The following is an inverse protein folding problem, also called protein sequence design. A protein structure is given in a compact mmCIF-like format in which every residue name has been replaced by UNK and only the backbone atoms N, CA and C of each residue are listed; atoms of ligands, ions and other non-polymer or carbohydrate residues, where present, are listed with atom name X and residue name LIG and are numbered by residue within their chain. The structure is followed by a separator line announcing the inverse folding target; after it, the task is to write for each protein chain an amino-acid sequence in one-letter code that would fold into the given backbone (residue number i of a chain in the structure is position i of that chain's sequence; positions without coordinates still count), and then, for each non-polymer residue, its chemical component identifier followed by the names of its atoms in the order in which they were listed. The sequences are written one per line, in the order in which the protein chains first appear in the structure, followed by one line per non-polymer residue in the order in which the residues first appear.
data_IF_078968834266
#
_entry.id   IF_078968834266
#
_cell.length_a   1.000
_cell.length_b   1.000
_cell.length_c   1.000
_cell.angle_alpha   90.00
_cell.angle_beta   90.00
_cell.angle_gamma   90.00
#
_symmetry.space_group_name_H-M   'P 1'
#
loop_
_entity.id
_entity.type
_entity.pdbx_description
1 polymer ?
#
# COMPACT_ATOMS: atom_id res chain seq x y z
N UNK A 1 6.84 -24.13 18.72
CA UNK A 1 6.84 -22.90 18.97
C UNK A 1 6.23 -22.17 18.31
N UNK A 2 5.12 -21.84 18.21
CA UNK A 2 4.56 -21.14 17.00
C UNK A 2 4.56 -19.52 17.58
N UNK A 3 5.28 -18.77 16.70
CA UNK A 3 5.50 -17.32 17.23
C UNK A 3 3.84 -16.27 17.34
N UNK A 4 3.74 -15.85 18.20
CA UNK A 4 2.21 -14.89 18.32
C UNK A 4 2.06 -14.50 16.60
N UNK A 5 1.58 -14.44 15.40
CA UNK A 5 1.31 -13.90 14.61
C UNK A 5 0.90 -12.40 14.89
N UNK A 6 1.87 -11.32 14.70
CA UNK A 6 0.96 -10.32 15.21
C UNK A 6 0.35 -9.64 13.90
N UNK A 7 -1.37 -9.75 14.19
CA UNK A 7 -2.11 -9.32 13.56
C UNK A 7 -1.75 -7.77 13.50
N UNK A 8 -0.85 -7.30 12.74
CA UNK A 8 -0.91 -6.30 12.58
C UNK A 8 -1.77 -5.38 11.64
N UNK A 9 -2.46 -4.20 12.39
CA UNK A 9 -3.84 -3.43 11.62
C UNK A 9 -3.53 -2.88 10.31
N UNK A 10 -4.67 -2.94 9.14
CA UNK A 10 -3.78 -1.81 8.37
C UNK A 10 -4.47 -0.29 8.41
N UNK A 11 -2.93 0.55 8.44
CA UNK A 11 -2.80 1.38 8.74
C UNK A 11 -3.46 2.61 7.42
N UNK A 12 -4.35 3.92 7.58
CA UNK A 12 -4.25 4.47 6.42
C UNK A 12 -3.47 5.51 6.32
N UNK A 13 -3.25 5.37 5.30
CA UNK A 13 -1.90 6.46 5.29
C UNK A 13 -2.34 8.14 4.63
N UNK A 14 -2.62 9.16 5.14
CA UNK A 14 -2.69 10.71 4.68
C UNK A 14 -1.35 11.15 4.14
N UNK A 15 -0.35 11.03 4.59
CA UNK A 15 1.04 11.55 3.63
C UNK A 15 1.88 10.52 3.16
N UNK A 16 2.05 10.01 1.69
CA UNK A 16 2.99 9.39 1.09
C UNK A 16 3.98 9.28 1.64
N UNK A 17 5.30 10.42 1.79
CA UNK A 17 6.28 10.92 2.75
C UNK A 17 6.54 9.61 3.38
N UNK A 18 5.67 8.97 4.24
CA UNK A 18 5.46 7.94 5.14
C UNK A 18 5.97 6.80 5.07
N UNK A 19 5.55 6.21 3.50
CA UNK A 19 6.08 5.29 2.78
C UNK A 19 7.34 5.12 2.53
N UNK A 20 8.03 3.85 2.56
CA UNK A 20 8.88 3.59 1.89
C UNK A 20 9.16 2.23 1.08
N UNK A 21 9.93 2.31 0.07
CA UNK A 21 10.27 1.09 -0.86
C UNK A 21 10.21 -0.52 -0.70
N UNK A 22 8.90 -0.82 -0.75
CA UNK A 22 9.38 -2.73 -0.13
C UNK A 22 7.58 -2.53 0.61
N UNK A 23 7.39 -1.57 1.39
CA UNK A 23 6.02 -1.39 2.09
C UNK A 23 4.84 -1.85 1.28
N UNK A 24 4.30 -2.79 1.57
CA UNK A 24 3.07 -3.67 1.38
C UNK A 24 2.16 -2.65 1.67
N UNK A 25 0.86 -2.53 0.38
CA UNK A 25 0.17 -1.40 0.34
C UNK A 25 -1.09 -1.89 -0.30
N UNK A 26 -2.16 -1.39 0.03
CA UNK A 26 -3.89 -1.46 -0.70
C UNK A 26 -4.25 -0.07 -1.17
N UNK A 27 -4.76 0.36 -2.31
CA UNK A 27 -5.55 0.91 -2.91
C UNK A 27 -6.53 0.92 -2.64
N UNK A 28 -7.40 1.57 -1.77
CA UNK A 28 -9.20 1.34 -1.97
C UNK A 28 -9.98 2.30 -2.04
N UNK A 29 -11.22 1.92 -2.77
CA UNK A 29 -12.38 2.67 -2.92
C UNK A 29 -13.55 2.14 -1.82
N UNK A 30 -13.56 2.92 -1.27
CA UNK A 30 -14.70 3.30 0.02
C UNK A 30 -13.93 2.36 1.01
N UNK A 31 -14.12 0.27 0.87
CA UNK A 31 -13.74 -0.13 1.50
C UNK A 31 -13.06 -2.06 0.66
N UNK A 32 -12.94 -1.26 -0.47
CA UNK A 32 -13.16 -2.69 -1.67
C UNK A 32 -11.73 -2.42 -2.03
N UNK A 33 -10.84 -3.58 -2.10
CA UNK A 33 -9.50 -3.05 -2.40
C UNK A 33 -9.45 -3.67 -3.81
N UNK A 34 -8.79 -2.16 -4.56
CA UNK A 34 -8.64 -2.53 -5.76
C UNK A 34 -7.66 -2.79 -6.05
N UNK A 35 -6.74 -2.39 -5.85
CA UNK A 35 -5.32 -2.67 -5.94
C UNK A 35 -4.29 -3.38 -5.12
N UNK A 36 -3.27 -4.32 -4.66
CA UNK A 36 -2.40 -4.41 -3.52
C UNK A 36 -1.24 -4.58 -4.28
N UNK A 37 0.16 -4.16 -3.48
CA UNK A 37 1.25 -4.45 -3.99
C UNK A 37 2.38 -3.73 -3.47
N UNK A 38 3.29 -3.74 -3.49
CA UNK A 38 4.55 -3.29 -2.59
C UNK A 38 5.27 -1.71 -3.49
N UNK A 39 4.93 -1.17 -2.41
CA UNK A 39 5.74 0.48 -3.09
C UNK A 39 7.13 0.36 -3.28
N UNK A 40 6.94 1.10 -5.25
CA UNK A 40 8.12 1.11 -5.45
C UNK A 40 9.34 2.58 -5.46
N UNK A 41 8.05 3.43 -5.94
CA UNK A 41 8.38 5.49 -5.57
C UNK A 41 7.23 5.81 -5.00
N UNK A 42 7.65 6.99 -4.26
CA UNK A 42 6.79 8.14 -3.90
C UNK A 42 6.55 9.05 -4.39
N UNK A 43 5.67 10.03 -5.28
CA UNK A 43 5.80 11.27 -5.40
C UNK A 43 4.82 12.17 -4.17
N UNK A 44 5.07 12.08 -3.19
CA UNK A 44 4.44 12.77 -2.12
C UNK A 44 4.04 14.53 -2.18
N UNK A 45 4.76 15.18 -3.07
CA UNK A 45 4.41 16.66 -3.88
C UNK A 45 3.49 16.60 -4.89
N UNK A 46 2.72 15.52 -5.43
CA UNK A 46 1.45 15.11 -6.47
C UNK A 46 0.72 14.04 -5.77
N UNK A 47 0.82 13.78 -4.92
CA UNK A 47 -0.29 12.53 -4.17
C UNK A 47 -0.16 11.12 -4.93
N UNK A 48 0.94 10.85 -5.37
CA UNK A 48 1.20 9.52 -6.30
C UNK A 48 1.92 8.73 -5.76
N UNK A 49 1.77 7.24 -5.76
CA UNK A 49 2.37 6.19 -5.58
C UNK A 49 2.72 5.13 -6.51
N UNK A 50 3.57 4.97 -6.80
CA UNK A 50 4.16 3.91 -7.96
C UNK A 50 4.00 2.59 -7.05
N UNK A 51 3.58 1.48 -7.37
CA UNK A 51 3.64 0.01 -6.63
C UNK A 51 3.71 -0.89 -7.58
N UNK A 52 4.53 -2.12 -7.28
CA UNK A 52 4.21 -3.40 -8.17
C UNK A 52 3.09 -4.36 -7.62
N UNK A 53 2.07 -4.53 -8.10
CA UNK A 53 1.05 -5.37 -7.91
C UNK A 53 1.67 -6.70 -7.51
N UNK A 54 0.60 -7.24 -6.56
CA UNK A 54 1.25 -9.00 -5.61
C UNK A 54 0.68 -9.40 -6.86
N UNK A 55 -0.44 -9.47 -7.92
CA UNK A 55 -1.12 -10.33 -9.01
C UNK A 55 -0.90 -9.56 -10.29
N UNK A 56 -0.07 -10.48 -11.16
CA UNK A 56 0.51 -9.99 -12.41
C UNK A 56 2.03 -9.66 -12.40
N UNK A 57 2.17 -8.76 -11.03
CA UNK A 57 3.80 -8.32 -10.98
C UNK A 57 3.98 -6.95 -11.74
N UNK A 58 3.00 -6.64 -12.83
CA UNK A 58 3.13 -5.23 -13.28
C UNK A 58 3.37 -4.01 -12.39
N UNK A 59 3.49 -3.04 -12.97
CA UNK A 59 3.77 -1.62 -12.10
C UNK A 59 2.24 -0.67 -12.25
N UNK A 60 1.76 -0.43 -11.05
CA UNK A 60 0.54 0.80 -11.65
C UNK A 60 1.32 1.80 -10.57
N UNK A 61 0.42 3.15 -11.10
CA UNK A 61 0.12 4.30 -10.71
C UNK A 61 -0.88 4.76 -9.91
N UNK A 62 -0.67 4.81 -8.61
CA UNK A 62 -2.06 5.06 -7.49
C UNK A 62 -1.81 6.49 -7.04
N UNK A 63 -3.18 6.95 -7.37
CA UNK A 63 -3.28 8.34 -6.95
C UNK A 63 -4.18 8.75 -5.34
N UNK A 64 -3.66 9.21 -4.48
CA UNK A 64 -4.31 9.75 -3.03
C UNK A 64 -5.56 10.07 -3.77
N UNK A 65 -5.73 10.95 -4.50
CA UNK A 65 -7.39 11.51 -5.12
C UNK A 65 -8.20 10.42 -5.24
N UNK A 66 -7.59 9.46 -5.76
CA UNK A 66 -8.97 8.43 -6.26
C UNK A 66 -9.09 7.91 -5.29
N UNK A 67 -7.86 7.36 -4.66
CA UNK A 67 -8.30 5.77 -3.87
C UNK A 67 -7.67 6.13 -2.50
N UNK A 68 -8.00 5.56 -0.99
CA UNK A 68 -7.73 5.58 0.39
C UNK A 68 -6.23 4.51 -0.32
N UNK A 69 -5.19 4.89 0.78
CA UNK A 69 -3.98 4.34 0.69
C UNK A 69 -3.86 3.96 2.31
N UNK A 70 -3.56 2.50 2.32
CA UNK A 70 -3.92 1.74 3.21
C UNK A 70 -2.32 1.11 3.71
N UNK A 71 -1.01 1.43 4.22
CA UNK A 71 -0.42 0.32 4.30
C UNK A 71 -0.85 -0.98 5.56
N UNK A 72 -0.55 -2.01 4.64
CA UNK A 72 -1.02 -3.30 5.78
C UNK A 72 0.15 -4.01 5.83
N UNK A 73 0.48 -4.70 6.81
CA UNK A 73 1.12 -5.59 7.39
C UNK A 73 1.55 -6.71 6.52
N UNK A 74 3.19 -6.97 6.39
CA UNK A 74 3.70 -8.14 5.67
C UNK A 74 3.07 -9.34 6.71
N UNK A 75 2.04 -9.93 6.29
CA UNK A 75 1.63 -11.44 7.06
C UNK A 75 2.35 -12.17 6.60
N UNK A 76 3.72 -12.94 7.83
CA UNK A 76 5.02 -13.47 7.83
C UNK A 76 4.38 -15.35 7.43
#
# INVERSE_FOLDING_TARGET
MTLPTITATPTRIRNLGALRRGDAVEARIENDVQYRGRVVRTAPGVGLVWIREDEGGDRRTVSQSDYSIWRVPEVA
#
